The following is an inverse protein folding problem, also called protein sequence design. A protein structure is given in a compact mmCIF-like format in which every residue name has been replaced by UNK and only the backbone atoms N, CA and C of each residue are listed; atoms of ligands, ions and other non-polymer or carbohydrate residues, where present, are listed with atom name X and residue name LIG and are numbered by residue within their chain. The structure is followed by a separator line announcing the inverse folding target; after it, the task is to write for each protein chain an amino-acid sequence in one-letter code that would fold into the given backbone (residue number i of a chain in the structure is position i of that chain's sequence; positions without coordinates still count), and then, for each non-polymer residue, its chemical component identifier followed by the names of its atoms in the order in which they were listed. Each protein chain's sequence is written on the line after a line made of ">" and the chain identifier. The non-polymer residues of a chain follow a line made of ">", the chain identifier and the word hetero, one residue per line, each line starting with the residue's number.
data_IF_480391691228
#
_entry.id   IF_480391691228
#
_cell.length_a   1.000
_cell.length_b   1.000
_cell.length_c   1.000
_cell.angle_alpha   90.00
_cell.angle_beta   90.00
_cell.angle_gamma   90.00
#
_symmetry.space_group_name_H-M   'P 1'
#
loop_
_entity.id
_entity.type
_entity.pdbx_description
1 polymer ?
#
# COMPACT_ATOMS: atom_id res chain seq x y z
N UNK A 1 19.13 -25.26 42.09
CA UNK A 1 18.99 -25.08 41.21
C UNK A 1 18.12 -25.33 40.22
N UNK A 2 16.59 -25.16 40.09
CA UNK A 2 15.79 -26.59 39.50
C UNK A 2 15.52 -26.05 38.18
N UNK A 3 15.55 -26.68 37.42
CA UNK A 3 15.81 -26.95 35.91
C UNK A 3 14.27 -26.95 35.70
N UNK A 4 14.00 -25.52 34.85
CA UNK A 4 12.85 -25.56 34.38
C UNK A 4 13.14 -26.43 32.91
N UNK A 5 11.73 -27.52 32.75
CA UNK A 5 12.07 -28.17 31.58
C UNK A 5 11.29 -27.37 30.91
N UNK A 6 11.83 -26.84 29.95
CA UNK A 6 11.26 -26.20 28.54
C UNK A 6 9.78 -26.91 28.14
N UNK A 7 9.11 -27.10 28.40
CA UNK A 7 8.08 -27.84 27.57
C UNK A 7 7.93 -27.30 25.79
N UNK A 8 8.86 -28.05 25.19
CA UNK A 8 8.84 -27.89 23.90
C UNK A 8 7.97 -28.66 23.10
N UNK A 9 6.53 -27.92 22.39
CA UNK A 9 5.60 -28.91 21.92
C UNK A 9 5.79 -29.43 20.67
N UNK A 10 5.74 -30.85 21.29
CA UNK A 10 6.22 -32.12 20.32
C UNK A 10 4.68 -31.70 19.25
N UNK A 11 5.51 -31.44 18.17
CA UNK A 11 4.50 -31.74 16.63
C UNK A 11 4.06 -32.64 16.52
N UNK A 12 2.77 -33.20 16.76
CA UNK A 12 2.61 -34.51 16.68
C UNK A 12 2.23 -35.07 14.96
N UNK A 13 1.97 -36.12 14.47
CA UNK A 13 1.74 -36.47 12.95
C UNK A 13 0.83 -36.12 12.48
N UNK A 14 -0.49 -36.35 14.14
CA UNK A 14 -1.81 -36.07 13.97
C UNK A 14 -1.86 -34.49 13.30
N UNK A 15 -1.21 -33.53 14.29
CA UNK A 15 -1.82 -31.82 14.09
C UNK A 15 -0.98 -31.47 12.80
N UNK A 16 0.26 -32.33 12.28
CA UNK A 16 0.69 -32.11 10.59
C UNK A 16 -0.87 -32.10 9.76
N UNK A 17 -1.07 -33.61 9.95
CA UNK A 17 -1.96 -33.63 9.41
C UNK A 17 -3.37 -33.12 9.35
N UNK A 18 -4.39 -32.58 10.21
CA UNK A 18 -4.76 -31.84 10.71
C UNK A 18 -4.85 -30.45 9.99
N UNK A 19 -3.40 -30.06 9.92
CA UNK A 19 -3.09 -28.62 9.36
C UNK A 19 -3.42 -28.52 7.57
N UNK A 20 -2.58 -29.86 6.85
CA UNK A 20 -2.64 -30.23 5.80
C UNK A 20 -3.97 -30.16 5.26
N UNK A 21 -5.27 -31.12 6.20
CA UNK A 21 -6.35 -31.34 5.93
C UNK A 21 -7.47 -29.56 5.95
N UNK A 22 -6.93 -28.50 6.39
CA UNK A 22 -7.70 -27.35 6.27
C UNK A 22 -6.44 -26.68 5.48
N UNK A 23 -5.84 -26.70 4.83
CA UNK A 23 -4.50 -26.21 3.75
C UNK A 23 -5.33 -26.28 2.71
N UNK A 24 -5.76 -27.64 2.44
CA UNK A 24 -6.67 -28.81 1.27
C UNK A 24 -8.20 -27.82 1.14
N UNK A 25 -8.40 -27.66 2.45
CA UNK A 25 -10.30 -26.88 2.34
C UNK A 25 -10.42 -25.66 1.75
N UNK A 26 -9.01 -24.79 2.04
CA UNK A 26 -8.86 -23.24 1.57
C UNK A 26 -8.53 -23.38 0.28
N UNK A 27 -8.15 -24.08 -0.64
CA UNK A 27 -7.90 -24.18 -2.16
C UNK A 27 -9.15 -24.24 -2.80
N UNK A 28 -10.84 -23.89 -2.92
CA UNK A 28 -11.82 -24.38 -3.72
C UNK A 28 -12.56 -23.20 -3.45
N UNK A 29 -11.70 -22.16 -3.87
CA UNK A 29 -12.79 -20.75 -4.65
C UNK A 29 -13.15 -21.11 -5.94
N UNK A 30 -13.94 -21.00 -6.30
CA UNK A 30 -13.97 -21.81 -8.05
C UNK A 30 -13.30 -20.17 -8.64
N UNK A 31 -12.25 -19.68 -9.39
CA UNK A 31 -11.77 -18.76 -9.37
C UNK A 31 -12.66 -18.59 -11.11
N UNK A 32 -13.21 -18.00 -11.41
CA UNK A 32 -13.97 -17.04 -12.59
C UNK A 32 -12.87 -16.87 -13.45
N UNK A 33 -12.63 -18.06 -14.30
CA UNK A 33 -11.45 -17.90 -15.28
C UNK A 33 -11.63 -17.72 -16.89
N UNK A 34 -12.70 -17.27 -17.25
CA UNK A 34 -13.20 -17.17 -18.15
C UNK A 34 -12.74 -15.49 -18.44
N UNK A 35 -12.37 -15.54 -19.56
CA UNK A 35 -11.80 -14.36 -20.64
C UNK A 35 -13.03 -13.28 -21.04
N UNK A 36 -13.33 -12.27 -20.33
CA UNK A 36 -14.25 -11.45 -20.91
C UNK A 36 -13.63 -9.98 -21.64
N UNK A 37 -14.84 -9.51 -22.58
CA UNK A 37 -14.53 -7.99 -23.03
C UNK A 37 -13.91 -7.04 -22.02
N UNK A 38 -12.84 -6.37 -22.49
CA UNK A 38 -12.59 -5.15 -21.67
C UNK A 38 -13.76 -3.96 -21.51
N UNK A 39 -14.03 -4.04 -20.33
CA UNK A 39 -14.80 -2.64 -20.49
C UNK A 39 -14.44 -1.37 -20.48
N UNK A 40 -13.22 -1.06 -20.68
CA UNK A 40 -12.81 0.30 -20.64
C UNK A 40 -12.32 0.44 -22.26
N UNK A 41 -11.65 -0.41 -22.83
CA UNK A 41 -11.78 -0.24 -24.13
C UNK A 41 -12.42 -0.82 -25.24
N UNK A 42 -13.34 -2.22 -24.85
CA UNK A 42 -14.57 -2.23 -25.37
C UNK A 42 -13.83 -3.50 -26.53
N UNK A 43 -12.62 -3.49 -26.68
CA UNK A 43 -11.55 -3.68 -27.92
C UNK A 43 -10.58 -5.50 -27.58
N UNK A 44 -10.01 -5.07 -26.54
CA UNK A 44 -9.28 -6.46 -25.92
C UNK A 44 -10.02 -7.46 -24.86
N UNK A 45 -9.17 -8.58 -24.73
CA UNK A 45 -10.01 -9.07 -24.06
C UNK A 45 -9.40 -9.25 -22.56
N UNK A 46 -9.71 -9.41 -21.49
CA UNK A 46 -9.24 -9.07 -20.38
C UNK A 46 -9.00 -11.09 -19.98
N UNK A 47 -7.83 -11.51 -19.86
CA UNK A 47 -7.20 -12.31 -19.52
C UNK A 47 -6.87 -12.90 -17.73
N UNK A 48 -7.30 -13.91 -17.51
CA UNK A 48 -6.96 -13.89 -16.06
C UNK A 48 -5.75 -14.20 -16.12
N UNK A 49 -5.29 -13.27 -14.65
CA UNK A 49 -3.63 -13.48 -14.27
C UNK A 49 -3.74 -13.78 -12.59
N UNK A 50 -2.59 -14.12 -12.13
CA UNK A 50 -2.38 -14.07 -10.40
C UNK A 50 -0.92 -13.31 -10.04
N UNK A 51 -0.33 -12.56 -11.17
CA UNK A 51 0.86 -12.02 -10.69
C UNK A 51 0.40 -10.02 -10.96
N UNK A 52 -0.71 -9.85 -10.85
CA UNK A 52 -1.08 -8.25 -10.71
C UNK A 52 -0.29 -7.51 -9.51
N UNK A 53 0.04 -6.25 -10.01
CA UNK A 53 0.84 -5.70 -8.93
C UNK A 53 -0.01 -4.23 -8.88
N UNK A 54 -0.66 -3.95 -7.51
CA UNK A 54 -1.16 -2.72 -7.28
C UNK A 54 0.11 -1.61 -6.84
N UNK A 55 0.48 -0.59 -7.69
CA UNK A 55 1.12 0.29 -7.21
C UNK A 55 0.34 1.78 -7.25
N UNK A 56 0.14 2.40 -5.86
CA UNK A 56 -0.05 3.57 -5.52
C UNK A 56 0.83 4.46 -4.86
N UNK A 57 0.62 6.16 -4.33
CA UNK A 57 1.06 6.71 -3.34
C UNK A 57 0.23 7.01 -2.91
N UNK A 58 -0.18 6.44 -1.45
CA UNK A 58 -0.95 7.62 -0.44
C UNK A 58 -0.62 7.79 0.72
N UNK A 59 -1.12 8.82 1.05
CA UNK A 59 -0.60 9.65 2.45
C UNK A 59 1.06 10.29 2.15
N UNK A 60 2.12 10.00 1.15
CA UNK A 60 3.62 10.29 1.25
C UNK A 60 3.82 8.98 1.09
N UNK A 61 3.20 7.56 1.00
CA UNK A 61 3.83 6.41 1.21
C UNK A 61 3.38 5.84 -0.32
N UNK A 62 4.53 5.37 -0.65
CA UNK A 62 4.45 4.26 -1.87
C UNK A 62 4.11 3.03 -1.39
N UNK A 63 2.85 2.61 -1.93
CA UNK A 63 2.64 1.47 -1.67
C UNK A 63 2.87 0.46 -3.07
N UNK A 64 3.36 -1.38 -2.94
CA UNK A 64 3.22 -1.78 -3.69
C UNK A 64 2.69 -2.80 -2.79
N UNK A 65 1.72 -3.35 -3.58
CA UNK A 65 1.23 -4.88 -3.37
C UNK A 65 1.25 -6.14 -4.70
N UNK A 66 2.46 -6.74 -4.93
CA UNK A 66 2.50 -7.70 -5.58
C UNK A 66 1.62 -9.24 -5.51
N UNK A 67 1.55 -9.98 -6.60
CA UNK A 67 1.13 -11.42 -6.50
C UNK A 67 -0.44 -11.57 -6.22
N UNK A 68 -0.96 -10.08 -6.85
CA UNK A 68 -2.42 -9.88 -6.93
C UNK A 68 -3.31 -10.64 -8.32
N UNK A 69 -4.44 -11.37 -7.76
CA UNK A 69 -5.27 -12.04 -8.38
C UNK A 69 -6.16 -11.35 -9.42
N UNK A 70 -6.77 -11.43 -10.44
CA UNK A 70 -7.73 -10.73 -12.01
C UNK A 70 -7.47 -11.12 -13.02
N UNK A 71 -8.20 -10.02 -13.63
CA UNK A 71 -7.75 -9.94 -15.35
C UNK A 71 -7.02 -8.50 -15.52
N UNK A 72 -5.82 -8.99 -16.45
CA UNK A 72 -5.19 -8.10 -16.87
C UNK A 72 -5.71 -7.69 -18.59
N UNK A 73 -6.04 -6.21 -19.46
CA UNK A 73 -6.64 -6.25 -20.81
C UNK A 73 -5.50 -6.06 -21.29
N UNK A 74 -5.25 -7.15 -22.26
CA UNK A 74 -4.33 -7.62 -23.52
C UNK A 74 -3.76 -6.33 -24.35
N UNK A 75 -4.68 -5.04 -24.75
CA UNK A 75 -4.82 -4.04 -25.24
C UNK A 75 -4.28 -2.70 -24.47
N UNK A 76 -5.17 -2.66 -23.94
CA UNK A 76 -5.29 -1.17 -22.83
C UNK A 76 -4.56 -1.07 -21.43
N UNK A 77 -3.94 -3.09 -21.40
CA UNK A 77 -3.25 -2.94 -20.11
C UNK A 77 -4.04 -2.63 -18.65
N UNK A 78 -5.25 -2.13 -18.55
CA UNK A 78 -6.13 -2.41 -17.55
C UNK A 78 -6.01 -3.44 -16.51
N UNK A 79 -5.91 -3.69 -15.33
CA UNK A 79 -5.99 -4.59 -14.24
C UNK A 79 -7.28 -4.43 -13.65
N UNK A 80 -7.97 -5.51 -13.50
CA UNK A 80 -9.30 -5.75 -12.55
C UNK A 80 -8.92 -6.54 -11.27
N UNK A 81 -9.34 -6.62 -10.41
CA UNK A 81 -8.60 -7.12 -9.22
C UNK A 81 -9.91 -7.93 -8.87
N UNK A 82 -9.63 -9.61 -8.45
CA UNK A 82 -11.04 -10.18 -8.25
C UNK A 82 -11.09 -9.58 -6.58
N UNK A 83 -12.38 -10.12 -5.86
CA UNK A 83 -12.87 -9.60 -4.96
C UNK A 83 -12.02 -10.01 -3.38
N UNK A 84 -11.45 -10.92 -3.23
CA UNK A 84 -10.07 -11.36 -2.43
C UNK A 84 -9.09 -10.37 -2.64
N UNK A 85 -8.34 -10.09 -3.80
CA UNK A 85 -7.60 -9.09 -3.98
C UNK A 85 -8.30 -7.64 -3.66
N UNK A 86 -9.41 -7.09 -4.40
CA UNK A 86 -9.30 -6.06 -3.54
C UNK A 86 -10.03 -5.74 -2.10
N UNK A 87 -10.51 -6.49 -1.65
CA UNK A 87 -10.05 -6.42 0.41
C UNK A 87 -8.89 -6.32 0.67
N UNK A 88 -8.02 -7.15 -0.01
CA UNK A 88 -6.50 -6.96 0.32
C UNK A 88 -5.81 -5.63 -0.27
N UNK A 89 -6.03 -5.30 -0.97
CA UNK A 89 -6.19 -3.41 -1.30
C UNK A 89 -6.84 -2.69 -0.59
N UNK A 90 -7.85 -2.86 -0.29
CA UNK A 90 -8.99 -2.02 0.56
C UNK A 90 -8.34 -2.25 2.30
N UNK A 91 -8.03 -3.52 2.89
CA UNK A 91 -7.25 -3.82 3.92
C UNK A 91 -5.94 -2.57 3.85
N UNK A 92 -5.11 -2.74 3.64
CA UNK A 92 -3.93 -2.40 3.38
C UNK A 92 -3.81 -0.47 2.79
N UNK A 93 -5.13 0.00 2.43
CA UNK A 93 -5.48 0.98 2.17
C UNK A 93 -6.25 2.00 3.30
N UNK A 94 -7.35 1.31 3.80
CA UNK A 94 -8.23 1.83 4.61
C UNK A 94 -7.57 2.44 6.40
N UNK A 95 -6.45 2.04 6.34
CA UNK A 95 -5.88 2.18 7.76
C UNK A 95 -4.66 2.66 8.15
N UNK A 96 -4.77 4.46 7.27
CA UNK A 96 -3.70 4.91 7.17
C UNK A 96 -4.02 5.85 8.10
N UNK A 97 -3.01 6.31 9.37
CA UNK A 97 -3.17 7.01 10.29
C UNK A 97 -2.16 8.09 9.99
N UNK A 98 -2.48 9.31 9.51
CA UNK A 98 -2.36 10.43 8.81
C UNK A 98 -0.35 10.53 9.75
N UNK A 99 0.43 9.65 9.39
CA UNK A 99 1.81 9.47 9.57
C UNK A 99 2.65 10.79 8.70
N UNK A 100 2.55 11.95 9.76
CA UNK A 100 2.70 13.36 9.69
C UNK A 100 2.82 14.28 11.23
N UNK A 101 3.75 15.18 11.50
CA UNK A 101 3.58 16.19 11.85
C UNK A 101 2.91 16.99 11.71
N UNK A 102 1.88 17.11 13.02
CA UNK A 102 1.03 19.25 12.73
C UNK A 102 1.59 19.84 12.92
N UNK A 103 2.09 21.29 11.70
CA UNK A 103 2.28 22.14 11.79
C UNK A 103 1.45 23.09 11.00
N UNK A 104 1.61 24.55 12.32
CA UNK A 104 0.29 25.59 12.51
C UNK A 104 1.24 26.17 11.44
N UNK A 105 0.10 26.72 10.41
CA UNK A 105 0.23 27.96 9.77
C UNK A 105 0.39 29.34 10.43
N UNK A 106 1.44 30.50 10.37
CA UNK A 106 1.71 31.30 10.98
C UNK A 106 1.65 32.31 9.94
N UNK A 107 1.66 33.79 10.49
CA UNK A 107 1.98 34.77 10.02
C UNK A 107 3.66 34.82 10.05
N UNK A 108 3.84 35.31 8.74
CA UNK A 108 5.63 35.14 9.09
C UNK A 108 5.90 36.21 8.32
N UNK A 109 5.50 37.67 9.19
CA UNK A 109 5.95 38.80 9.38
C UNK A 109 5.22 39.56 7.67
N UNK A 110 4.47 40.67 8.10
CA UNK A 110 3.42 41.12 6.96
C UNK A 110 2.55 40.05 6.72
N UNK A 111 2.76 40.10 4.67
CA UNK A 111 1.31 39.43 4.24
C UNK A 111 1.57 38.15 4.07
N UNK A 112 2.81 37.34 4.88
CA UNK A 112 3.29 36.43 4.04
C UNK A 112 3.13 35.07 4.98
N UNK A 113 2.35 33.93 4.55
CA UNK A 113 2.30 32.63 5.83
C UNK A 113 3.84 32.12 5.76
N UNK A 114 3.73 31.40 6.78
CA UNK A 114 4.96 30.29 6.65
C UNK A 114 4.64 29.45 7.77
N UNK A 115 5.23 28.43 7.54
CA UNK A 115 5.35 26.89 7.90
C UNK A 115 6.31 26.59 8.64
N UNK A 116 6.51 26.05 10.76
CA UNK A 116 8.05 25.72 10.42
C UNK A 116 7.87 24.44 10.36
N UNK A 117 9.34 23.95 10.34
CA UNK A 117 9.70 22.02 10.20
C UNK A 117 9.81 21.97 11.85
N UNK A 118 9.09 21.11 12.36
CA UNK A 118 9.73 20.56 13.37
C UNK A 118 11.96 20.07 13.06
N UNK A 119 11.85 20.33 14.75
CA UNK A 119 13.24 19.62 14.55
C UNK A 119 13.83 18.56 14.09
N UNK A 120 12.72 17.50 14.05
CA UNK A 120 13.05 16.22 13.32
C UNK A 120 13.04 16.10 12.34
N UNK A 121 12.29 16.52 11.49
CA UNK A 121 12.29 16.65 10.09
C UNK A 121 13.55 16.96 9.42
N UNK A 122 13.50 18.43 10.55
CA UNK A 122 14.68 19.34 9.85
C UNK A 122 16.61 18.10 9.61
N UNK A 123 16.13 17.48 10.96
CA UNK A 123 17.45 16.31 11.21
C UNK A 123 17.38 15.07 10.20
N UNK A 124 16.16 14.74 9.88
CA UNK A 124 15.81 13.55 9.08
C UNK A 124 16.14 13.81 7.98
N UNK A 125 15.73 14.53 7.47
CA UNK A 125 15.03 15.18 6.38
C UNK A 125 17.00 16.12 5.81
N UNK A 126 18.00 16.26 6.59
CA UNK A 126 19.04 16.81 6.82
C UNK A 126 18.91 18.32 5.84
N UNK A 127 17.63 19.27 6.44
CA UNK A 127 17.48 19.96 5.35
C UNK A 127 18.55 21.07 6.33
N UNK A 128 19.26 22.11 5.60
CA UNK A 128 19.76 23.01 5.85
C UNK A 128 19.18 24.57 5.75
N UNK A 129 19.57 25.73 6.37
CA UNK A 129 19.61 26.94 6.24
C UNK A 129 19.35 27.42 4.91
N UNK A 130 18.52 27.97 4.13
CA UNK A 130 18.50 28.63 2.61
C UNK A 130 18.48 27.87 1.94
N UNK A 131 18.00 26.58 2.15
CA UNK A 131 18.23 25.59 0.84
C UNK A 131 16.53 26.36 -0.15
N UNK A 132 16.55 26.11 -1.27
CA UNK A 132 15.24 26.40 -2.17
C UNK A 132 14.66 25.03 -1.89
N UNK A 133 13.50 25.52 -1.81
CA UNK A 133 12.26 24.85 -2.02
C UNK A 133 11.21 24.86 -3.16
N UNK A 134 10.42 23.90 -4.06
CA UNK A 134 8.99 24.08 -5.00
C UNK A 134 8.67 23.51 -4.10
N UNK A 135 7.53 23.67 -4.53
CA UNK A 135 6.57 23.62 -3.70
C UNK A 135 5.08 23.37 -4.82
N UNK A 136 4.24 22.33 -4.98
CA UNK A 136 3.77 22.45 -5.99
C UNK A 136 2.19 21.44 -5.30
N UNK A 137 1.15 22.52 -5.82
CA UNK A 137 0.26 22.87 -5.10
C UNK A 137 -0.78 21.18 -5.84
N UNK A 138 -1.03 19.85 -5.50
CA UNK A 138 -1.99 19.19 -6.14
C UNK A 138 -3.36 19.18 -5.68
N UNK A 139 -3.90 20.20 -4.95
CA UNK A 139 -5.77 20.48 -4.61
C UNK A 139 -5.67 21.37 -3.82
N UNK A 140 -6.88 21.68 -3.33
CA UNK A 140 -7.02 22.27 -2.43
C UNK A 140 -6.63 21.91 -1.07
N UNK A 141 -6.81 20.99 -0.43
CA UNK A 141 -5.62 20.50 0.61
C UNK A 141 -4.43 19.79 1.00
N UNK A 142 -3.90 20.02 -0.66
CA UNK A 142 -2.42 18.87 -1.11
C UNK A 142 -1.88 19.74 -1.77
N UNK A 143 -0.57 20.04 -0.87
CA UNK A 143 0.57 19.74 -1.66
C UNK A 143 2.04 19.16 -1.47
N UNK A 144 2.91 19.63 -2.55
CA UNK A 144 3.99 18.45 -2.69
C UNK A 144 4.89 19.60 -2.33
N UNK A 145 6.11 19.64 -1.39
CA UNK A 145 7.35 20.02 -1.06
C UNK A 145 8.35 19.17 -1.51
N UNK A 146 9.24 19.77 -2.64
CA UNK A 146 10.23 19.50 -3.10
C UNK A 146 11.63 19.99 -2.02
N UNK A 147 12.44 19.67 -1.40
CA UNK A 147 13.47 20.68 -0.74
C UNK A 147 14.84 20.12 -1.69
N UNK A 148 15.75 20.76 -2.07
CA UNK A 148 16.76 20.95 -3.00
C UNK A 148 16.61 21.34 -4.88
N UNK A 149 15.45 21.59 -4.85
CA UNK A 149 15.03 22.18 -6.47
C UNK A 149 16.02 23.50 -6.53
#
# INVERSE_FOLDING_TARGET
>A
MRKEEEDVPVITEEMMRKTQERMRKHKKTPKITKPFTCPVCKTGMAEYTSNLCFDTVLGGEHIIIPNLTGHKCSTCKEEFYDAESSGIIDRSTAEKIPTGHEATVTVAGGRRLGIYFPKDILRAMKIKAKEKVLITPISKKKMVVEIGA
#
